data_IF_887692113586
#
_entry.id   IF_887692113586
#
_cell.length_a   1.000
_cell.length_b   1.000
_cell.length_c   1.000
_cell.angle_alpha   90.00
_cell.angle_beta   90.00
_cell.angle_gamma   90.00
#
_symmetry.space_group_name_H-M   'P 1'
#
loop_
_entity.id
_entity.type
_entity.pdbx_description
1 polymer ?
#
# COMPACT_ATOMS: atom_id res chain seq x y z
N UNK A 1 17.99 -16.94 -9.89
CA UNK A 1 17.45 -18.16 -9.24
C UNK A 1 18.19 -17.95 -8.07
N UNK A 2 17.47 -17.10 -7.22
CA UNK A 2 18.09 -17.12 -5.52
C UNK A 2 17.52 -17.92 -5.23
N UNK A 3 18.69 -19.42 -4.22
CA UNK A 3 17.62 -20.51 -3.73
C UNK A 3 17.51 -19.40 -2.61
N UNK A 4 16.32 -19.40 -1.35
CA UNK A 4 16.27 -19.27 -0.45
C UNK A 4 16.95 -20.36 1.12
N UNK A 5 17.40 -19.42 1.62
CA UNK A 5 18.30 -20.18 2.77
C UNK A 5 17.28 -21.17 3.50
N UNK A 6 17.47 -22.35 3.44
CA UNK A 6 17.01 -23.25 4.51
C UNK A 6 17.19 -22.97 5.95
N UNK A 7 16.29 -23.08 6.19
CA UNK A 7 16.51 -22.62 7.62
C UNK A 7 17.33 -23.70 8.81
N UNK A 8 18.68 -23.17 8.86
CA UNK A 8 19.11 -23.60 9.94
C UNK A 8 18.44 -23.42 11.13
N UNK A 9 17.87 -24.47 12.04
CA UNK A 9 18.05 -24.22 13.56
C UNK A 9 19.14 -23.55 13.87
N UNK A 10 19.27 -22.59 14.03
CA UNK A 10 20.40 -21.65 14.91
C UNK A 10 19.85 -21.80 15.98
N UNK A 11 21.26 -22.40 17.13
CA UNK A 11 21.52 -22.29 18.39
C UNK A 11 21.00 -20.91 18.80
N UNK A 12 20.57 -20.24 19.82
CA UNK A 12 20.97 -19.20 20.16
C UNK A 12 22.08 -18.31 20.44
N UNK A 13 22.44 -17.36 19.71
CA UNK A 13 23.73 -17.21 19.43
C UNK A 13 23.62 -15.99 20.45
N UNK A 14 25.35 -15.89 21.06
CA UNK A 14 25.40 -15.18 22.16
C UNK A 14 24.90 -13.99 22.12
N UNK A 15 24.65 -13.36 23.14
CA UNK A 15 24.16 -11.51 23.14
C UNK A 15 24.99 -10.35 22.70
N UNK A 16 26.50 -10.93 22.97
CA UNK A 16 27.13 -10.03 22.32
C UNK A 16 27.28 -10.01 20.64
N UNK A 17 27.03 -11.40 20.04
CA UNK A 17 27.05 -11.80 18.74
C UNK A 17 25.87 -10.86 18.28
N UNK A 18 24.83 -11.11 18.82
CA UNK A 18 23.31 -10.42 18.46
C UNK A 18 23.49 -9.27 18.28
N UNK A 19 24.25 -8.06 19.76
CA UNK A 19 24.46 -7.00 19.49
C UNK A 19 25.79 -6.31 18.06
N UNK A 20 26.54 -7.11 18.07
CA UNK A 20 27.07 -6.89 16.95
C UNK A 20 26.51 -7.17 15.64
N UNK A 21 25.72 -7.76 15.27
CA UNK A 21 25.49 -8.08 13.92
C UNK A 21 24.06 -6.91 14.05
N UNK A 22 23.25 -6.65 15.15
CA UNK A 22 22.55 -5.68 15.25
C UNK A 22 22.54 -4.12 14.71
N UNK A 23 24.26 -4.01 15.26
CA UNK A 23 25.13 -2.60 14.79
C UNK A 23 25.40 -2.75 13.18
N UNK A 24 26.08 -3.82 12.92
CA UNK A 24 26.84 -3.89 11.85
C UNK A 24 25.89 -4.09 10.25
N UNK A 25 24.68 -4.78 11.01
CA UNK A 25 23.87 -4.79 9.72
C UNK A 25 23.28 -3.60 8.67
N UNK A 26 23.06 -2.70 9.14
CA UNK A 26 22.63 -1.93 8.13
C UNK A 26 23.62 -1.04 7.40
N UNK A 27 25.31 -1.38 8.11
CA UNK A 27 26.31 -1.21 7.06
C UNK A 27 26.18 -1.88 5.50
N UNK A 28 25.85 -3.65 5.93
CA UNK A 28 26.14 -4.77 5.43
C UNK A 28 24.81 -4.14 3.85
N UNK A 29 23.84 -3.23 4.54
CA UNK A 29 22.14 -2.93 3.50
C UNK A 29 23.11 -1.35 2.64
N UNK A 30 23.27 -0.37 3.38
CA UNK A 30 23.81 0.54 2.82
C UNK A 30 24.80 0.40 1.72
N UNK A 31 25.67 -0.81 1.75
CA UNK A 31 26.13 -1.09 0.85
C UNK A 31 25.92 -1.47 -0.36
N UNK A 32 25.01 -2.65 -0.33
CA UNK A 32 24.24 -2.98 -1.27
C UNK A 32 23.03 -1.93 -1.75
N UNK A 33 22.46 -1.02 -1.24
CA UNK A 33 22.13 0.32 -2.21
C UNK A 33 23.03 1.31 -2.60
N UNK A 34 24.37 1.44 -2.00
CA UNK A 34 25.15 2.25 -2.24
C UNK A 34 25.71 1.91 -3.92
N UNK A 35 25.61 0.29 -3.96
CA UNK A 35 26.09 -0.36 -4.93
C UNK A 35 25.04 0.09 -6.35
N UNK A 36 23.90 -0.26 -6.25
CA UNK A 36 23.06 -0.16 -6.80
C UNK A 36 22.90 1.51 -7.29
N UNK A 37 23.09 2.31 -6.43
CA UNK A 37 22.67 3.85 -6.80
C UNK A 37 24.29 4.17 -7.62
N UNK A 38 25.16 4.14 -7.09
CA UNK A 38 26.93 3.91 -8.20
C UNK A 38 26.90 3.33 -9.60
N UNK A 39 26.25 1.97 -9.95
CA UNK A 39 25.78 1.63 -10.69
C UNK A 39 24.35 2.43 -11.72
N UNK A 40 23.43 2.75 -10.94
CA UNK A 40 22.23 3.46 -12.04
C UNK A 40 22.83 5.13 -12.23
N UNK A 41 23.58 5.56 -11.42
CA UNK A 41 24.08 6.87 -11.49
C UNK A 41 25.25 7.01 -12.79
N UNK A 42 26.21 5.77 -13.01
CA UNK A 42 26.97 5.38 -14.35
C UNK A 42 26.38 5.02 -15.64
N UNK A 43 24.72 4.04 -15.17
CA UNK A 43 24.01 4.52 -16.49
C UNK A 43 23.53 6.06 -16.90
N UNK A 44 23.29 6.79 -15.75
CA UNK A 44 22.13 8.29 -15.74
C UNK A 44 23.21 9.27 -16.11
N UNK A 45 24.40 9.31 -15.64
CA UNK A 45 25.26 10.64 -16.17
C UNK A 45 25.87 10.19 -17.71
N UNK A 46 25.52 9.51 -18.80
CA UNK A 46 25.72 9.00 -20.09
C UNK A 46 24.59 9.66 -20.81
N UNK A 47 23.47 9.48 -19.92
CA UNK A 47 21.99 10.57 -20.85
C UNK A 47 22.07 11.81 -21.02
N UNK A 48 21.25 12.47 -22.11
CA UNK A 48 20.70 13.67 -22.01
C UNK A 48 18.90 13.57 -21.52
N UNK A 49 18.48 14.18 -20.22
CA UNK A 49 17.51 14.42 -20.31
C UNK A 49 17.16 15.45 -19.10
N UNK A 50 15.89 16.29 -19.47
CA UNK A 50 15.38 17.55 -19.07
C UNK A 50 14.89 17.62 -17.34
N UNK A 51 14.67 16.34 -17.01
CA UNK A 51 14.00 16.29 -15.79
C UNK A 51 14.05 14.70 -15.29
N UNK A 52 14.27 14.29 -13.87
CA UNK A 52 14.76 13.08 -13.38
C UNK A 52 13.12 12.73 -12.48
N UNK A 53 12.74 11.90 -12.59
CA UNK A 53 11.43 11.09 -11.87
C UNK A 53 12.22 9.75 -10.65
N UNK A 54 12.23 10.27 -9.34
CA UNK A 54 12.98 9.64 -8.64
C UNK A 54 12.05 9.15 -7.99
N UNK A 55 11.90 7.54 -7.47
CA UNK A 55 10.29 6.78 -6.98
C UNK A 55 11.56 6.78 -5.68
N UNK A 56 10.65 6.42 -4.32
CA UNK A 56 11.37 6.31 -2.63
C UNK A 56 12.73 6.45 -2.61
N UNK A 57 12.57 6.92 -1.18
CA UNK A 57 14.00 7.34 -0.59
C UNK A 57 15.27 6.48 -1.37
N UNK A 58 14.93 5.16 -1.58
CA UNK A 58 16.35 4.54 -2.26
C UNK A 58 16.83 4.95 -3.91
N UNK A 59 15.89 6.08 -3.97
CA UNK A 59 16.61 6.91 -5.41
C UNK A 59 16.68 8.11 -5.20
N UNK A 60 15.99 8.87 -4.10
CA UNK A 60 16.71 9.91 -3.85
C UNK A 60 17.98 10.61 -4.29
N UNK A 61 18.71 9.63 -2.94
CA UNK A 61 20.20 10.18 -3.42
C UNK A 61 20.74 10.18 -4.59
N UNK A 62 20.07 9.39 -5.62
CA UNK A 62 20.52 9.38 -6.71
C UNK A 62 20.03 11.01 -7.75
N UNK A 63 18.78 11.00 -7.55
CA UNK A 63 18.11 12.01 -8.12
C UNK A 63 18.95 13.41 -7.73
N UNK A 64 19.17 13.60 -5.97
CA UNK A 64 19.89 15.15 -5.69
C UNK A 64 21.08 15.20 -6.20
N UNK A 65 22.25 13.55 -6.32
CA UNK A 65 23.12 13.56 -7.31
C UNK A 65 23.54 14.07 -8.49
N UNK A 66 22.61 13.65 -9.23
CA UNK A 66 22.91 14.09 -10.55
C UNK A 66 22.06 15.52 -10.96
N UNK A 67 20.89 16.05 -9.67
CA UNK A 67 20.82 17.82 -9.89
C UNK A 67 21.81 18.41 -9.47
N UNK A 68 22.43 18.22 -8.61
CA UNK A 68 23.71 19.29 -7.64
C UNK A 68 24.87 19.57 -9.32
N UNK A 69 24.99 18.24 -9.68
CA UNK A 69 26.16 18.15 -10.64
C UNK A 69 25.99 18.89 -12.58
N UNK A 70 24.48 18.35 -12.60
CA UNK A 70 24.09 18.43 -14.08
C UNK A 70 23.07 19.57 -13.91
N UNK A 71 22.70 20.12 -12.94
CA UNK A 71 21.54 21.44 -12.81
C UNK A 71 20.76 21.11 -13.35
N UNK A 72 19.77 19.51 -13.49
CA UNK A 72 18.64 19.06 -13.56
C UNK A 72 17.47 19.39 -13.06
N UNK A 73 16.32 19.71 -12.95
CA UNK A 73 15.32 19.40 -12.03
C UNK A 73 14.77 17.72 -11.92
N UNK A 74 14.81 17.64 -10.60
CA UNK A 74 14.01 16.39 -10.27
C UNK A 74 12.69 16.41 -9.44
N UNK A 75 11.66 15.58 -9.68
CA UNK A 75 11.05 14.90 -8.86
C UNK A 75 10.77 13.80 -8.11
N UNK A 76 10.40 13.94 -6.63
CA UNK A 76 10.38 12.93 -6.08
C UNK A 76 9.29 12.43 -5.44
N UNK A 77 9.09 11.22 -5.93
CA UNK A 77 7.60 10.52 -5.68
C UNK A 77 7.68 9.66 -4.64
N UNK A 78 7.35 9.54 -3.33
CA UNK A 78 7.61 9.02 -2.10
C UNK A 78 5.82 7.95 -1.79
N UNK A 79 5.77 6.46 -2.43
CA UNK A 79 4.83 6.03 -2.47
C UNK A 79 4.85 5.42 -0.81
N UNK A 80 5.31 5.87 0.10
CA UNK A 80 5.12 5.53 1.89
C UNK A 80 5.76 6.67 2.53
N UNK A 81 5.17 6.38 3.95
CA UNK A 81 6.52 7.17 4.97
C UNK A 81 7.39 6.42 5.25
N UNK A 82 8.83 6.82 4.51
CA UNK A 82 9.84 5.97 4.78
C UNK A 82 10.24 5.43 6.11
N UNK A 83 10.57 6.50 6.83
CA UNK A 83 10.62 6.30 8.40
C UNK A 83 9.75 5.07 8.93
N UNK A 84 8.45 5.04 9.06
CA UNK A 84 7.58 4.64 9.18
C UNK A 84 7.24 2.85 8.88
N UNK A 85 7.89 2.84 7.69
CA UNK A 85 7.55 1.62 7.49
C UNK A 85 7.57 0.08 7.94
N UNK A 86 7.61 -0.96 7.61
CA UNK A 86 7.96 -2.12 8.10
C UNK A 86 9.09 -2.46 7.79
N UNK A 87 10.29 -2.64 8.75
CA UNK A 87 11.70 -2.60 8.63
C UNK A 87 11.70 -4.68 8.48
N UNK A 88 12.57 -5.11 8.05
CA UNK A 88 13.31 -7.01 7.67
C UNK A 88 13.48 -7.23 8.97
N UNK A 89 14.33 -6.32 9.52
CA UNK A 89 15.12 -6.27 10.58
C UNK A 89 14.98 -5.61 12.04
N UNK A 90 15.27 -5.33 13.08
CA UNK A 90 15.23 -4.59 13.88
C UNK A 90 16.14 -3.12 13.97
N UNK A 91 15.41 -2.07 13.52
CA UNK A 91 16.42 -1.28 13.35
C UNK A 91 17.68 -0.71 14.54
N UNK A 92 18.41 0.20 14.47
CA UNK A 92 19.39 0.27 14.59
C UNK A 92 19.29 1.71 15.89
N UNK A 93 19.73 1.73 16.41
CA UNK A 93 19.38 3.17 17.51
C UNK A 93 19.89 4.33 16.40
N UNK A 94 19.06 5.43 16.27
CA UNK A 94 18.65 6.48 15.82
C UNK A 94 18.83 6.39 13.95
N UNK A 95 18.69 5.47 13.11
CA UNK A 95 18.74 4.76 11.66
C UNK A 95 17.14 6.13 11.50
N UNK A 96 16.24 5.70 12.22
CA UNK A 96 15.31 6.45 11.81
C UNK A 96 15.21 8.20 11.72
N UNK A 97 16.24 8.51 12.44
CA UNK A 97 16.96 9.89 12.70
C UNK A 97 17.51 10.42 11.25
N UNK A 98 18.08 9.37 11.42
CA UNK A 98 19.85 9.47 10.16
C UNK A 98 19.03 9.99 8.99
N UNK A 99 17.99 8.93 8.48
CA UNK A 99 17.03 8.41 7.41
C UNK A 99 16.17 10.08 7.06
N UNK A 100 15.78 10.36 8.22
CA UNK A 100 14.67 11.43 8.27
C UNK A 100 15.50 12.54 7.82
N UNK A 101 16.88 13.29 8.16
CA UNK A 101 17.73 13.75 7.77
C UNK A 101 18.18 14.12 6.74
N UNK A 102 18.30 12.77 6.05
CA UNK A 102 18.89 12.51 4.77
C UNK A 102 17.90 12.97 3.83
N UNK A 103 16.64 12.35 4.23
CA UNK A 103 15.27 12.35 3.05
C UNK A 103 14.91 14.08 3.34
N UNK A 104 14.90 14.56 3.84
CA UNK A 104 14.84 16.19 4.28
C UNK A 104 16.02 16.46 3.40
N UNK A 105 17.29 16.13 3.36
CA UNK A 105 18.19 17.17 2.74
C UNK A 105 18.00 17.23 1.51
N UNK A 106 17.92 16.21 1.08
CA UNK A 106 18.00 15.35 -0.02
C UNK A 106 16.38 16.00 -0.80
N UNK A 107 15.45 15.60 -0.34
CA UNK A 107 13.96 15.92 -1.01
C UNK A 107 13.87 17.42 -1.02
N UNK A 108 14.28 18.11 0.10
CA UNK A 108 14.48 19.44 -0.21
C UNK A 108 14.77 20.02 -1.15
N UNK A 109 15.12 19.50 -2.08
CA UNK A 109 15.89 20.18 -3.17
C UNK A 109 15.41 20.04 -4.59
N UNK A 110 14.17 19.13 -4.58
CA UNK A 110 13.26 18.33 -6.04
C UNK A 110 12.57 19.62 -5.48
N UNK A 111 12.40 19.92 -7.59
CA UNK A 111 10.93 20.98 -7.75
C UNK A 111 10.00 20.67 -7.45
N UNK A 112 9.29 19.30 -7.42
CA UNK A 112 7.60 19.09 -6.59
C UNK A 112 8.48 17.70 -6.04
N UNK A 113 7.34 17.55 -4.86
CA UNK A 113 7.09 15.89 -4.26
C UNK A 113 5.98 15.69 -4.58
N UNK A 114 5.50 14.24 -4.72
CA UNK A 114 5.19 13.68 -4.79
C UNK A 114 4.38 12.37 -3.91
N UNK A 115 3.77 12.41 -3.24
CA UNK A 115 3.26 11.13 -2.58
C UNK A 115 1.89 10.41 -2.95
N UNK A 116 1.30 9.39 -2.43
CA UNK A 116 -0.16 8.86 -2.55
C UNK A 116 -1.50 9.52 -1.63
N UNK A 117 -1.09 9.76 -0.41
CA UNK A 117 -2.03 10.11 0.31
C UNK A 117 -1.70 11.64 1.03
N UNK A 118 -3.12 12.16 1.44
CA UNK A 118 -3.07 13.48 2.29
C UNK A 118 -2.06 13.53 3.38
N UNK A 119 -2.26 12.49 4.44
CA UNK A 119 -1.99 12.38 5.91
C UNK A 119 -0.10 12.43 5.57
N UNK A 120 0.45 11.25 4.25
CA UNK A 120 2.12 11.56 4.22
C UNK A 120 2.12 12.67 3.63
N UNK A 121 1.52 14.06 2.72
CA UNK A 121 1.27 14.88 2.28
C UNK A 121 1.74 16.09 3.32
N UNK A 122 0.82 16.06 4.07
CA UNK A 122 1.18 16.45 5.80
C UNK A 122 2.23 16.28 6.72
N UNK A 123 2.62 15.22 6.23
CA UNK A 123 3.97 15.17 7.11
C UNK A 123 5.22 15.02 6.41
N UNK A 124 4.97 15.75 5.02
CA UNK A 124 6.21 16.04 4.31
C UNK A 124 6.89 17.80 4.55
N UNK A 125 5.18 18.02 4.44
CA UNK A 125 5.17 19.66 4.79
C UNK A 125 5.59 19.96 6.25
N UNK A 126 5.28 18.86 7.16
CA UNK A 126 5.19 19.27 8.90
C UNK A 126 6.55 19.02 9.41
N UNK A 127 6.78 17.67 8.95
CA UNK A 127 8.14 17.36 9.21
C UNK A 127 9.33 17.12 8.30
N UNK A 128 9.18 17.12 7.30
CA UNK A 128 10.45 17.17 6.20
C UNK A 128 10.91 19.22 5.62
N UNK A 129 9.54 19.81 5.91
CA UNK A 129 9.64 21.41 5.58
C UNK A 129 9.38 21.25 3.85
N UNK A 130 9.33 20.33 3.13
CA UNK A 130 8.88 20.28 2.07
C UNK A 130 7.80 21.42 1.50
N UNK A 131 7.68 22.36 0.47
CA UNK A 131 7.02 23.04 0.12
C UNK A 131 5.91 23.01 -1.02
N UNK A 132 6.36 22.19 -2.13
CA UNK A 132 5.92 21.98 -3.62
C UNK A 132 5.39 19.90 -3.37
N UNK A 133 4.27 20.14 -2.01
CA UNK A 133 4.30 18.71 -2.41
C UNK A 133 2.68 18.42 -2.79
N UNK A 134 2.56 17.43 -3.41
CA UNK A 134 1.22 16.99 -4.35
C UNK A 134 0.90 15.70 -3.90
N UNK A 135 -0.47 15.29 -4.20
CA UNK A 135 -1.06 13.88 -3.72
C UNK A 135 -1.54 13.60 -5.24
N UNK A 136 -1.06 12.35 -5.73
CA UNK A 136 -0.78 11.57 -6.95
C UNK A 136 -1.25 10.63 -6.52
N UNK A 137 -2.53 10.17 -6.68
CA UNK A 137 -2.63 8.73 -6.19
C UNK A 137 -2.74 7.21 -7.44
N UNK A 138 -2.50 5.99 -6.49
CA UNK A 138 -2.12 5.00 -7.59
C UNK A 138 -4.31 5.15 -7.88
N UNK A 139 -4.93 5.12 -8.51
CA UNK A 139 -6.02 5.34 -9.03
C UNK A 139 -6.43 4.48 -10.35
N UNK A 140 -7.52 4.05 -10.96
CA UNK A 140 -7.52 3.65 -11.86
C UNK A 140 -8.36 4.55 -12.88
N UNK A 141 -8.58 4.19 -14.01
CA UNK A 141 -8.89 4.86 -14.88
C UNK A 141 -10.75 4.77 -14.55
N UNK A 142 -11.66 5.85 -15.04
CA UNK A 142 -12.85 4.86 -14.76
C UNK A 142 -13.11 3.67 -15.57
N UNK A 143 -13.75 2.73 -14.72
CA UNK A 143 -13.96 1.60 -15.11
C UNK A 143 -15.46 1.25 -15.97
N UNK A 144 -15.56 0.84 -17.18
CA UNK A 144 -16.73 0.11 -17.80
C UNK A 144 -17.70 0.28 -16.94
N UNK A 145 -19.15 1.09 -16.67
CA UNK A 145 -20.41 0.33 -15.71
C UNK A 145 -20.47 -1.08 -16.17
N UNK A 146 -20.54 -1.83 -14.74
CA UNK A 146 -20.92 -3.35 -14.65
C UNK A 146 -21.92 -2.85 -13.96
N UNK A 147 -22.87 -3.94 -14.02
CA UNK A 147 -23.49 -3.75 -12.60
C UNK A 147 -23.16 -4.96 -11.61
N UNK A 148 -23.52 -4.54 -10.29
CA UNK A 148 -23.52 -4.85 -9.23
C UNK A 148 -24.15 -5.65 -8.38
N UNK A 149 -24.01 -7.17 -8.03
CA UNK A 149 -24.62 -7.75 -7.20
C UNK A 149 -25.23 -6.97 -6.09
N UNK A 150 -26.82 -6.94 -5.65
CA UNK A 150 -27.03 -6.45 -4.77
C UNK A 150 -28.84 -7.49 -4.54
N UNK A 151 -28.67 -7.76 -2.95
CA UNK A 151 -27.82 -7.79 -2.12
C UNK A 151 -26.69 -8.20 -2.45
N UNK A 152 -25.68 -8.33 -1.96
CA UNK A 152 -24.54 -8.69 -1.84
C UNK A 152 -24.18 -9.91 -2.07
N UNK A 153 -23.54 -11.15 -2.59
CA UNK A 153 -23.37 -12.57 -2.39
C UNK A 153 -22.27 -13.23 -1.50
N UNK A 154 -21.31 -12.09 -1.62
CA UNK A 154 -19.62 -12.44 -1.25
C UNK A 154 -19.32 -10.70 -1.02
N UNK A 155 -17.91 -11.59 -0.54
CA UNK A 155 -17.21 -9.98 -0.63
C UNK A 155 -15.63 -10.97 -0.69
N UNK A 156 -14.95 -10.02 -1.64
CA UNK A 156 -13.60 -10.17 -2.21
C UNK A 156 -12.60 -9.54 -1.10
N UNK A 157 -11.42 -10.72 -1.26
CA UNK A 157 -9.63 -9.54 -1.20
C UNK A 157 -9.24 -9.84 -2.15
N UNK A 158 -9.04 -8.61 -3.00
CA UNK A 158 -7.68 -9.03 -4.07
C UNK A 158 -6.34 -8.21 -3.89
N UNK A 159 -5.28 -9.18 -4.21
CA UNK A 159 -4.23 -8.99 -3.45
C UNK A 159 -2.97 -9.34 -3.01
N UNK A 160 -1.81 -9.54 -2.61
CA UNK A 160 -0.73 -10.33 -2.15
C UNK A 160 -1.39 -11.05 -0.48
N UNK A 161 -1.69 -12.23 -0.73
CA UNK A 161 -1.74 -13.16 0.47
C UNK A 161 -1.04 -13.25 1.27
N UNK A 162 -0.22 -12.08 2.39
CA UNK A 162 0.76 -12.64 3.16
C UNK A 162 0.57 -11.75 4.67
N UNK A 163 1.49 -11.57 5.18
CA UNK A 163 1.40 -11.17 6.39
C UNK A 163 1.08 -9.12 6.29
N UNK A 164 0.58 -9.30 7.76
CA UNK A 164 0.24 -7.35 7.65
C UNK A 164 -1.05 -7.34 6.90
N UNK A 165 -1.79 -8.02 5.90
CA UNK A 165 -2.49 -7.51 5.49
C UNK A 165 -4.19 -7.97 6.26
N UNK A 166 -4.10 -8.37 7.44
CA UNK A 166 -5.49 -8.64 8.56
C UNK A 166 -6.26 -9.50 7.80
N UNK A 167 -5.38 -10.56 7.21
CA UNK A 167 -6.89 -11.90 7.17
C UNK A 167 -6.24 -12.56 8.17
N UNK A 168 -5.94 -12.72 9.14
CA UNK A 168 -6.25 -12.86 10.04
C UNK A 168 -7.77 -13.23 10.72
N UNK A 169 -7.89 -11.71 10.50
CA UNK A 169 -8.78 -11.40 11.18
C UNK A 169 -9.91 -11.78 10.44
N UNK A 170 -10.14 -11.54 8.83
CA UNK A 170 -11.25 -12.30 8.02
C UNK A 170 -11.37 -14.10 8.63
N UNK A 171 -10.07 -14.66 8.13
CA UNK A 171 -10.47 -15.98 8.86
C UNK A 171 -11.16 -16.53 10.38
N UNK A 172 -10.84 -15.06 11.46
CA UNK A 172 -11.84 -15.54 12.43
C UNK A 172 -13.52 -15.13 12.49
N UNK A 173 -13.40 -14.20 11.37
CA UNK A 173 -14.56 -13.65 11.16
C UNK A 173 -15.40 -14.74 10.31
N UNK A 174 -14.83 -15.91 9.13
CA UNK A 174 -15.44 -15.92 8.01
C UNK A 174 -16.49 -17.07 8.13
N UNK A 175 -16.66 -18.25 9.46
CA UNK A 175 -17.65 -18.53 9.84
C UNK A 175 -18.71 -18.04 9.90
N UNK A 176 -18.84 -16.91 10.92
CA UNK A 176 -19.91 -15.84 11.02
C UNK A 176 -20.41 -15.31 9.70
N UNK A 177 -19.56 -14.85 8.94
CA UNK A 177 -19.81 -14.19 7.20
C UNK A 177 -20.60 -15.22 6.66
N UNK A 178 -20.28 -16.74 6.73
CA UNK A 178 -20.55 -17.51 6.14
C UNK A 178 -21.87 -18.18 6.47
N UNK A 179 -22.56 -17.91 7.50
CA UNK A 179 -23.96 -18.55 8.21
C UNK A 179 -24.44 -17.22 8.22
N UNK A 180 -24.08 -15.99 7.22
CA UNK A 180 -25.03 -14.98 6.73
C UNK A 180 -25.30 -14.95 5.29
N UNK A 181 -24.49 -16.42 4.81
CA UNK A 181 -24.64 -16.46 3.07
C UNK A 181 -23.85 -15.62 2.56
N UNK A 182 -22.77 -15.08 3.24
CA UNK A 182 -21.87 -14.02 2.46
C UNK A 182 -20.77 -14.94 2.45
N UNK A 183 -19.96 -15.53 0.81
CA UNK A 183 -19.08 -15.81 0.64
C UNK A 183 -17.66 -15.26 0.13
N UNK A 184 -16.83 -15.69 1.21
CA UNK A 184 -15.66 -14.94 0.90
C UNK A 184 -14.28 -15.74 0.46
N UNK A 185 -13.76 -15.13 -0.64
CA UNK A 185 -13.16 -14.99 -2.12
C UNK A 185 -11.68 -13.77 -1.87
N UNK A 186 -11.03 -14.96 -1.58
CA UNK A 186 -9.52 -14.51 -1.51
C UNK A 186 -8.16 -14.88 -3.02
N UNK A 187 -7.85 -13.78 -3.77
CA UNK A 187 -7.66 -13.65 -4.92
C UNK A 187 -6.09 -13.28 -5.04
N UNK A 188 -5.00 -13.97 -5.14
CA UNK A 188 -3.39 -13.47 -5.49
C UNK A 188 -2.53 -14.08 -5.41
N UNK A 189 -1.20 -13.69 -5.29
CA UNK A 189 -0.52 -14.35 -4.67
C UNK A 189 0.18 -14.80 -3.25
N UNK A 190 0.15 -16.19 -3.02
CA UNK A 190 0.53 -16.69 -1.66
C UNK A 190 1.60 -17.76 -1.87
N UNK A 191 2.50 -17.68 -2.63
CA UNK A 191 3.31 -18.46 -2.66
C UNK A 191 4.53 -18.15 -1.49
N UNK A 192 4.09 -17.93 -0.03
CA UNK A 192 4.98 -17.58 1.06
C UNK A 192 4.57 -18.20 2.29
N UNK A 193 6.13 -17.82 3.57
CA UNK A 193 5.88 -18.75 4.75
C UNK A 193 4.52 -18.50 5.45
N UNK A 194 4.00 -17.14 5.17
CA UNK A 194 2.96 -16.93 5.60
C UNK A 194 1.72 -17.37 5.30
N UNK A 195 1.66 -17.63 3.91
CA UNK A 195 0.56 -18.42 3.48
C UNK A 195 0.32 -19.74 3.60
N UNK A 196 1.57 -20.47 3.68
CA UNK A 196 1.95 -22.09 3.90
C UNK A 196 1.19 -21.93 4.90
N UNK A 197 1.70 -21.61 5.97
CA UNK A 197 1.25 -21.78 7.49
C UNK A 197 -0.22 -21.52 8.02
N UNK A 198 -0.99 -20.50 6.83
CA UNK A 198 -2.26 -20.27 7.32
C UNK A 198 -3.78 -20.09 6.65
N UNK A 199 -3.19 -20.57 5.24
CA UNK A 199 -4.41 -21.05 4.00
C UNK A 199 -4.60 -22.56 4.16
N UNK A 200 -4.58 -23.36 5.07
CA UNK A 200 -5.06 -24.56 5.54
C UNK A 200 -5.96 -24.47 6.48
N UNK A 201 -6.45 -23.58 7.38
CA UNK A 201 -7.06 -22.47 8.28
C UNK A 201 -8.01 -21.81 8.05
N UNK A 202 -7.73 -20.89 6.72
CA UNK A 202 -8.35 -20.21 5.93
C UNK A 202 -9.53 -21.10 5.14
N UNK A 203 -9.37 -22.09 4.55
CA UNK A 203 -9.64 -23.13 3.76
C UNK A 203 -11.04 -23.60 4.46
N UNK A 204 -10.45 -23.94 5.39
CA UNK A 204 -11.26 -25.11 6.58
C UNK A 204 -12.45 -24.32 7.41
N UNK A 205 -12.18 -22.81 7.32
CA UNK A 205 -13.23 -21.93 7.84
C UNK A 205 -14.43 -21.29 6.36
N UNK A 206 -14.23 -22.04 5.35
CA UNK A 206 -14.93 -21.58 4.11
C UNK A 206 -14.18 -20.22 2.98
N UNK A 207 -13.22 -20.12 3.93
CA UNK A 207 -12.42 -19.01 2.45
C UNK A 207 -12.25 -19.59 1.24
N UNK A 208 -12.41 -19.58 0.14
CA UNK A 208 -12.14 -19.60 -1.19
C UNK A 208 -10.78 -19.17 -1.47
N UNK A 209 -9.91 -19.32 -2.02
CA UNK A 209 -8.56 -19.24 -2.42
C UNK A 209 -8.52 -19.51 -3.60
N UNK A 210 -7.36 -18.30 -4.71
CA UNK A 210 -7.11 -18.67 -6.19
C UNK A 210 -6.16 -17.87 -6.05
N UNK A 211 -5.33 -18.32 -7.63
CA UNK A 211 -3.81 -16.96 -7.90
C UNK A 211 -4.55 -15.98 -8.28
N UNK A 212 -3.32 -15.50 -8.33
CA UNK A 212 -3.68 -13.60 -8.90
C UNK A 212 -4.12 -13.42 -10.27
N UNK A 213 -5.65 -12.95 -10.86
CA UNK A 213 -6.43 -12.61 -11.96
C UNK A 213 -5.67 -11.25 -12.70
N UNK A 214 -6.35 -11.17 -13.48
CA UNK A 214 -6.16 -9.88 -14.66
C UNK A 214 -6.84 -8.78 -13.34
N UNK A 215 -6.77 -7.91 -13.95
CA UNK A 215 -7.35 -6.59 -13.13
C UNK A 215 -8.97 -6.44 -13.45
N UNK A 216 -9.13 -7.19 -14.98
CA UNK A 216 -11.10 -7.37 -15.52
C UNK A 216 -11.26 -8.32 -14.81
N UNK A 217 -11.03 -9.73 -14.59
CA UNK A 217 -11.60 -10.84 -14.30
C UNK A 217 -11.67 -10.49 -12.56
N UNK A 218 -10.82 -9.65 -11.86
CA UNK A 218 -10.78 -9.01 -10.55
C UNK A 218 -11.93 -8.32 -10.25
N UNK A 219 -12.65 -6.94 -11.07
CA UNK A 219 -13.33 -6.01 -11.60
C UNK A 219 -14.65 -7.35 -11.37
N UNK A 220 -14.44 -7.90 -12.49
CA UNK A 220 -16.05 -9.08 -12.62
C UNK A 220 -16.19 -9.47 -11.28
N UNK A 221 -15.13 -10.33 -10.48
CA UNK A 221 -15.40 -10.93 -9.73
C UNK A 221 -16.26 -10.26 -8.40
N UNK A 222 -15.34 -8.71 -8.45
CA UNK A 222 -16.05 -7.89 -7.10
C UNK A 222 -17.55 -7.28 -7.30
N UNK A 223 -17.68 -7.40 -8.35
CA UNK A 223 -18.96 -6.87 -9.45
C UNK A 223 -20.32 -8.45 -8.54
N UNK A 224 -20.05 -9.19 -8.97
CA UNK A 224 -20.75 -10.46 -9.33
C UNK A 224 -20.73 -10.98 -7.22
N UNK A 225 -19.92 -10.29 -6.53
CA UNK A 225 -19.83 -11.07 -5.02
C UNK A 225 -20.31 -9.64 -4.51
N UNK A 226 -20.12 -8.43 -4.70
CA UNK A 226 -20.85 -7.15 -4.59
C UNK A 226 -20.41 -6.20 -3.21
N UNK A 227 -19.24 -6.93 -2.84
CA UNK A 227 -18.70 -6.29 -1.39
C UNK A 227 -16.61 -6.51 -1.94
N UNK A 228 -16.18 -5.86 -1.58
CA UNK A 228 -14.62 -5.58 -1.76
C UNK A 228 -13.62 -5.78 -0.25
N UNK A 229 -13.17 -6.42 0.10
CA UNK A 229 -12.30 -6.07 1.40
C UNK A 229 -11.09 -5.45 0.94
N UNK A 230 -10.62 -4.33 1.97
CA UNK A 230 -9.76 -3.43 1.59
C UNK A 230 -9.22 -3.44 2.93
N UNK A 231 -8.64 -4.32 2.94
CA UNK A 231 -7.79 -4.36 4.90
C UNK A 231 -6.16 -4.18 4.44
N UNK A 232 -6.00 -3.43 5.95
CA UNK A 232 -4.71 -2.99 6.17
C UNK A 232 -4.26 -3.25 7.37
N UNK A 233 -2.82 -3.56 7.89
CA UNK A 233 -2.75 -3.49 9.03
C UNK A 233 -2.49 -1.98 9.64
N UNK A 234 -2.69 -2.06 11.45
CA UNK A 234 -2.11 -0.73 11.88
C UNK A 234 -0.51 -1.31 12.51
N UNK A 235 -0.16 -2.25 12.60
CA UNK A 235 1.29 -2.45 12.90
C UNK A 235 2.08 -1.14 12.99
N UNK A 236 2.03 -0.74 12.00
CA UNK A 236 3.64 0.72 11.17
C UNK A 236 3.21 2.06 11.04
N UNK A 237 3.58 2.60 11.04
CA UNK A 237 3.09 4.34 10.92
C UNK A 237 2.91 4.23 9.36
N UNK A 238 3.86 3.62 8.67
CA UNK A 238 3.49 3.42 7.09
C UNK A 238 2.41 2.88 6.87
N UNK A 239 2.04 1.56 7.51
CA UNK A 239 0.78 1.00 7.53
C UNK A 239 -0.74 1.52 7.51
N UNK A 240 -0.62 2.65 8.61
CA UNK A 240 -1.52 3.94 8.97
C UNK A 240 -1.84 4.71 8.22
N UNK A 241 -0.49 4.87 7.33
CA UNK A 241 -0.80 6.05 6.51
C UNK A 241 -1.28 5.71 4.95
N UNK A 242 -0.74 4.21 4.78
CA UNK A 242 -0.95 3.25 2.91
C UNK A 242 -2.33 3.76 2.54
N UNK A 243 -1.98 4.16 1.47
CA UNK A 243 -3.63 4.40 0.25
C UNK A 243 -3.32 2.91 -0.30
N UNK A 244 -3.87 2.08 -0.34
CA UNK A 244 -4.08 0.35 -0.73
C UNK A 244 -4.80 0.68 -2.20
N UNK A 245 -3.64 0.08 -3.55
CA UNK A 245 -4.46 0.08 -4.62
C UNK A 245 -5.73 -0.56 -4.52
N UNK A 246 -6.40 -1.05 -3.59
CA UNK A 246 -7.46 -1.88 -3.67
C UNK A 246 -8.45 -1.17 -3.34
N UNK A 247 -8.49 -0.21 -2.46
CA UNK A 247 -9.45 0.70 -2.54
C UNK A 247 -9.98 1.59 -3.86
N UNK A 248 -8.91 1.74 -4.72
CA UNK A 248 -8.96 2.35 -5.62
C UNK A 248 -9.59 1.26 -7.13
N UNK A 249 -9.45 0.37 -6.99
CA UNK A 249 -10.15 -0.94 -7.98
C UNK A 249 -11.63 -1.33 -7.44
N UNK A 250 -11.90 -1.40 -5.68
CA UNK A 250 -13.20 -1.32 -5.81
C UNK A 250 -14.10 -0.02 -6.38
N UNK A 251 -13.52 0.88 -5.99
CA UNK A 251 -14.42 1.93 -6.67
C UNK A 251 -14.27 2.09 -7.80
N UNK A 252 -13.37 1.59 -8.96
CA UNK A 252 -13.25 1.25 -10.15
C UNK A 252 -14.63 0.55 -10.42
N UNK A 253 -14.34 -0.63 -9.73
CA UNK A 253 -15.58 -1.67 -9.70
C UNK A 253 -16.81 -1.34 -9.99
N UNK A 254 -17.01 -0.23 -9.48
CA UNK A 254 -18.40 0.23 -8.81
C UNK A 254 -18.99 -0.16 -7.18
N UNK A 255 -17.71 -1.21 -6.73
CA UNK A 255 -18.21 -2.07 -5.86
C UNK A 255 -17.94 -0.87 -4.21
N UNK A 256 -18.70 -1.07 -3.19
CA UNK A 256 -18.42 -1.13 -1.85
C UNK A 256 -17.63 -1.93 -1.10
N UNK A 257 -16.82 -1.13 -0.08
CA UNK A 257 -15.80 -1.94 0.24
C UNK A 257 -15.90 -2.14 1.93
N UNK A 258 -15.88 -3.07 1.99
CA UNK A 258 -15.38 -3.23 4.14
C UNK A 258 -14.10 -2.96 4.31
N UNK A 259 -13.56 -1.71 4.82
CA UNK A 259 -12.23 -1.63 5.11
C UNK A 259 -11.55 -1.36 6.32
N UNK A 260 -10.32 -1.73 6.86
CA UNK A 260 -9.71 -1.44 8.37
C UNK A 260 -10.16 0.16 8.10
N UNK A 261 -10.43 0.43 9.61
CA UNK A 261 -10.23 1.63 9.98
C UNK A 261 -8.46 2.10 10.92
N UNK A 262 -7.59 2.40 9.30
CA UNK A 262 -6.46 2.82 9.48
C UNK A 262 -6.23 4.54 9.21
N UNK A 263 -5.78 5.32 9.43
CA UNK A 263 -5.80 6.55 8.98
C UNK A 263 -6.09 7.29 7.76
N UNK A 264 -5.60 6.62 6.71
CA UNK A 264 -5.36 7.38 5.75
C UNK A 264 -6.80 6.64 4.35
N UNK A 265 -6.92 5.15 4.82
CA UNK A 265 -7.82 4.77 4.29
C UNK A 265 -9.52 4.88 4.70
N UNK A 266 -9.67 5.14 6.48
CA UNK A 266 -10.99 5.53 6.95
C UNK A 266 -11.00 6.81 6.62
N UNK A 267 -10.24 7.96 6.36
CA UNK A 267 -10.55 9.37 5.82
C UNK A 267 -11.17 9.08 4.49
N UNK A 268 -10.87 8.43 3.20
CA UNK A 268 -11.38 8.21 1.92
C UNK A 268 -12.62 7.94 2.21
N UNK A 269 -12.74 6.61 2.88
CA UNK A 269 -14.05 5.78 2.92
C UNK A 269 -14.99 6.86 3.80
N UNK A 270 -14.84 7.17 4.56
CA UNK A 270 -15.72 7.89 5.10
C UNK A 270 -16.10 9.23 4.28
N UNK A 271 -15.22 9.61 4.21
CA UNK A 271 -15.22 11.04 3.22
C UNK A 271 -16.29 10.78 1.57
N UNK A 272 -15.80 10.21 1.23
CA UNK A 272 -16.91 9.54 0.03
C UNK A 272 -18.19 8.68 0.53
N UNK A 273 -18.21 8.32 1.22
CA UNK A 273 -19.50 7.07 1.72
C UNK A 273 -19.24 5.78 1.00
N UNK A 274 -17.86 5.18 0.95
CA UNK A 274 -17.45 4.15 -0.01
C UNK A 274 -17.59 2.68 0.57
N UNK A 275 -18.20 2.69 1.90
CA UNK A 275 -18.49 1.32 2.52
C UNK A 275 -18.60 1.78 4.15
N UNK A 276 -17.84 0.53 4.81
CA UNK A 276 -17.95 0.62 6.14
C UNK A 276 -16.64 0.22 6.85
N UNK A 277 -16.69 0.44 8.13
CA UNK A 277 -15.42 0.76 8.74
C UNK A 277 -15.20 -0.21 9.75
N UNK A 278 -14.26 -0.73 9.66
CA UNK A 278 -13.97 -2.18 11.29
C UNK A 278 -12.38 -1.95 12.03
N UNK A 279 -12.72 -2.25 13.06
CA UNK A 279 -11.23 -2.11 13.94
C UNK A 279 -10.09 -2.95 13.53
N UNK A 280 -9.08 -3.05 13.10
CA UNK A 280 -7.68 -4.19 12.44
C UNK A 280 -7.76 -4.70 14.28
N UNK A 281 -7.88 -6.14 13.53
CA UNK A 281 -7.47 -7.49 14.20
C UNK A 281 -9.19 -7.65 14.95
N UNK A 282 -10.15 -7.28 14.92
CA UNK A 282 -11.75 -7.22 15.51
C UNK A 282 -12.23 -8.10 14.83
N UNK A 283 -12.44 -9.54 14.72
CA UNK A 283 -13.23 -10.06 13.69
C UNK A 283 -14.89 -9.83 14.22
N UNK A 284 -15.35 -9.39 15.06
CA UNK A 284 -16.44 -9.34 15.67
C UNK A 284 -17.15 -7.90 15.16
N UNK A 285 -15.84 -6.94 15.02
CA UNK A 285 -16.22 -5.12 14.22
C UNK A 285 -16.21 -5.37 12.63
N UNK A 286 -15.32 -6.45 12.39
CA UNK A 286 -15.85 -6.92 10.94
C UNK A 286 -17.19 -7.54 10.41
N UNK A 287 -17.78 -8.43 11.47
CA UNK A 287 -18.70 -8.50 10.92
C UNK A 287 -19.84 -8.09 11.28
N UNK A 288 -19.40 -6.85 12.25
CA UNK A 288 -20.72 -5.67 12.56
C UNK A 288 -20.82 -4.60 11.40
N UNK A 289 -19.54 -4.57 10.69
CA UNK A 289 -19.69 -3.35 9.20
C UNK A 289 -20.23 -4.24 8.27
N UNK A 290 -19.74 -5.15 7.73
CA UNK A 290 -20.33 -6.11 7.05
C UNK A 290 -21.79 -5.83 6.69
N UNK A 291 -22.80 -6.37 8.29
CA UNK A 291 -23.79 -5.84 8.63
C UNK A 291 -24.24 -4.98 8.04
N UNK A 292 -24.07 -3.68 8.65
CA UNK A 292 -24.20 -2.39 7.80
C UNK A 292 -24.16 -2.51 6.93
N UNK A 293 -22.78 -2.60 5.85
CA UNK A 293 -22.70 -2.37 4.51
C UNK A 293 -24.02 -3.17 3.80
N UNK A 294 -24.54 -4.41 4.52
CA UNK A 294 -25.67 -5.32 3.75
C UNK A 294 -26.40 -4.39 3.62
N UNK A 295 -27.20 -3.78 5.33
CA UNK A 295 -28.15 -2.94 5.51
C UNK A 295 -28.67 -1.60 4.45
N UNK A 296 -27.42 -0.76 4.05
CA UNK A 296 -27.37 -0.17 3.30
C UNK A 296 -26.72 -0.25 1.81
N UNK A 297 -26.40 -1.05 1.55
CA UNK A 297 -25.55 -1.99 0.40
C UNK A 297 -25.94 -1.02 -0.93
N UNK A 298 -27.26 -0.67 -1.73
CA UNK A 298 -27.75 0.01 -2.48
C UNK A 298 -27.28 1.26 -2.74
N UNK A 299 -27.27 2.20 -1.11
CA UNK A 299 -27.02 3.57 -1.18
C UNK A 299 -24.99 3.58 -1.22
N UNK A 300 -24.76 3.00 -0.76
CA UNK A 300 -23.19 2.45 -1.41
C UNK A 300 -23.22 2.24 -2.68
N UNK A 301 -23.55 1.38 -3.40
CA UNK A 301 -23.34 1.72 -4.60
C UNK A 301 -23.70 2.63 -5.73
N UNK A 302 -24.10 3.68 -4.75
CA UNK A 302 -24.67 5.35 -5.56
C UNK A 302 -23.53 6.12 -5.06
N UNK A 303 -22.88 5.55 -3.75
CA UNK A 303 -22.24 6.69 -3.12
C UNK A 303 -20.67 6.40 -3.87
N UNK A 304 -20.17 5.02 -4.38
CA UNK A 304 -19.11 4.63 -5.00
C UNK A 304 -19.43 5.15 -6.62
N UNK A 305 -20.43 5.16 -7.10
CA UNK A 305 -20.83 5.50 -8.42
C UNK A 305 -20.17 7.13 -8.56
N UNK A 306 -20.69 7.97 -7.55
CA UNK A 306 -20.67 9.83 -7.32
C UNK A 306 -18.87 8.98 -7.48
N UNK A 307 -18.22 8.83 -6.18
CA UNK A 307 -17.01 8.94 -6.04
C UNK A 307 -15.86 8.28 -7.39
N UNK A 308 -16.17 7.88 -8.43
CA UNK A 308 -15.74 6.86 -9.84
C UNK A 308 -14.90 8.14 -9.86
N UNK A 309 -15.60 9.71 -10.33
CA UNK A 309 -15.38 10.61 -10.91
C UNK A 309 -14.59 11.56 -10.34
N UNK A 310 -14.17 11.64 -9.22
CA UNK A 310 -12.73 11.99 -8.53
C UNK A 310 -12.03 11.17 -8.01
N UNK A 311 -12.09 10.22 -7.73
CA UNK A 311 -11.16 9.01 -7.33
C UNK A 311 -10.52 8.23 -8.32
N UNK A 312 -10.80 9.02 -9.89
CA UNK A 312 -10.23 8.38 -11.27
C UNK A 312 -8.71 9.04 -11.29
N UNK A 313 -7.70 8.32 -12.17
CA UNK A 313 -6.85 8.49 -12.80
C UNK A 313 -6.50 9.37 -14.00
N UNK A 314 -7.45 9.61 -14.46
CA UNK A 314 -7.84 11.06 -15.18
C UNK A 314 -8.15 12.50 -14.15
N UNK A 315 -8.11 11.81 -13.17
CA UNK A 315 -8.11 13.52 -12.17
C UNK A 315 -6.36 13.37 -11.56
N UNK A 316 -6.33 11.97 -11.23
CA UNK A 316 -4.59 12.39 -10.43
C UNK A 316 -3.62 12.57 -12.01
N UNK A 317 -3.80 12.05 -12.70
CA UNK A 317 -3.12 12.63 -14.01
C UNK A 317 -3.23 14.09 -14.40
N UNK A 318 -4.29 14.73 -14.82
CA UNK A 318 -4.04 16.13 -14.35
C UNK A 318 -2.90 16.76 -13.45
N UNK A 319 -3.23 16.36 -12.34
CA UNK A 319 -1.79 17.17 -11.15
C UNK A 319 -1.01 16.66 -11.53
N UNK A 320 -0.29 15.26 -11.97
CA UNK A 320 0.58 14.89 -12.53
C UNK A 320 1.45 15.97 -13.81
N UNK A 321 -0.14 16.12 -14.89
CA UNK A 321 0.66 16.79 -15.98
C UNK A 321 0.90 18.48 -15.82
N UNK A 322 0.25 18.97 -14.51
CA UNK A 322 0.39 20.31 -14.10
C UNK A 322 1.69 20.55 -13.66
N UNK A 323 2.22 19.34 -12.41
CA UNK A 323 3.46 19.46 -11.81
C UNK A 323 4.65 19.57 -12.78
N UNK A 324 4.12 18.47 -14.07
CA UNK A 324 5.54 18.79 -15.02
C UNK A 324 5.45 20.22 -15.97
N UNK A 325 4.10 20.64 -16.34
CA UNK A 325 4.15 22.16 -17.02
C UNK A 325 4.54 23.14 -15.86
N UNK A 326 4.76 22.80 -14.53
CA UNK A 326 5.38 23.91 -13.90
C UNK A 326 6.96 23.70 -13.45
N UNK A 327 7.72 22.56 -13.65
CA UNK A 327 9.37 22.12 -14.03
C UNK A 327 9.82 23.27 -14.73
#
# INVERSE_FOLDING_TARGET
LRKSPESLATKAQPIHIRLARWILLPQHREKAFAQWRENAYEVAKGLQFDVIHVHDFNALELGYKLHIENKVKFVYDSHEWWVGRQRQYRPTPFIDKKEAELERLWGSQAAAVITVGDSIAELFRTKRGFKNVQVVRNSFPIGEKGEVTSPPSGAIYAGRIDAYRELETIIAAAPKLNSMNLKITWMGEHQNAWATKHLPKAIATGIEVSDAKSISEVTKQMQLAGLALVTHSNKFESHRLAMPNKLFHAVHAGVPVIATNVTELANLVSKYDLGELYEPGDSDSLVAATKRAIARHQQLIESVAKAQSVLSWSKDELILLEIYANL
#
